data_IF_710647712140
#
_entry.id   IF_710647712140
#
_cell.length_a   1.000
_cell.length_b   1.000
_cell.length_c   1.000
_cell.angle_alpha   90.00
_cell.angle_beta   90.00
_cell.angle_gamma   90.00
#
_symmetry.space_group_name_H-M   'P 1'
#
loop_
_entity.id
_entity.type
_entity.pdbx_description
1 polymer ?
#
# COMPACT_ATOMS: atom_id res chain seq x y z
N UNK A 1 6.69 -13.97 -12.48
CA UNK A 1 7.65 -13.58 -11.37
C UNK A 1 7.55 -11.81 -11.71
N UNK A 2 6.43 -11.39 -11.69
CA UNK A 2 6.19 -9.42 -12.09
C UNK A 2 5.43 -8.60 -11.19
N UNK A 3 5.77 -7.77 -10.83
CA UNK A 3 5.32 -6.70 -10.12
C UNK A 3 4.42 -5.95 -11.18
N UNK A 4 3.28 -5.95 -11.37
CA UNK A 4 2.33 -5.31 -12.39
C UNK A 4 2.12 -3.75 -12.43
N UNK A 5 3.10 -3.36 -12.82
CA UNK A 5 2.95 -1.39 -12.81
C UNK A 5 1.96 -1.42 -14.18
N UNK A 6 0.74 -1.44 -13.72
CA UNK A 6 -0.36 -0.71 -14.81
C UNK A 6 -0.14 0.06 -14.93
N UNK A 7 0.48 0.84 -15.66
CA UNK A 7 0.34 2.84 -16.10
C UNK A 7 -0.73 3.02 -16.74
N UNK A 8 -1.95 3.36 -15.75
CA UNK A 8 -3.10 3.87 -16.71
C UNK A 8 -3.03 4.92 -17.25
N UNK A 9 -3.69 5.12 -18.84
CA UNK A 9 -3.54 6.18 -19.50
C UNK A 9 -3.52 7.79 -18.67
N UNK A 10 -2.66 8.49 -19.43
CA UNK A 10 -2.60 9.78 -19.16
C UNK A 10 -3.49 10.53 -19.50
N UNK A 11 -4.40 11.07 -18.45
CA UNK A 11 -5.46 12.45 -18.74
C UNK A 11 -4.61 13.47 -18.14
N UNK A 12 -3.80 14.22 -18.61
CA UNK A 12 -2.89 15.36 -18.16
C UNK A 12 -3.42 16.74 -16.69
N UNK A 13 -4.47 15.58 -16.01
CA UNK A 13 -4.64 16.70 -14.84
C UNK A 13 -4.96 16.09 -13.72
N UNK A 14 -4.75 14.88 -13.74
CA UNK A 14 -4.91 13.96 -12.35
C UNK A 14 -3.85 12.50 -12.02
N UNK A 15 -2.43 12.76 -11.96
CA UNK A 15 -1.45 11.25 -12.04
C UNK A 15 -2.07 10.23 -10.80
N UNK A 16 -2.91 9.54 -11.30
CA UNK A 16 -2.65 8.05 -10.86
C UNK A 16 -1.87 7.26 -11.33
N UNK A 17 -0.62 6.30 -9.63
CA UNK A 17 0.27 5.75 -9.95
C UNK A 17 -0.81 4.15 -9.34
N UNK A 18 -0.78 3.32 -10.01
CA UNK A 18 -1.37 1.75 -9.74
C UNK A 18 -0.22 1.22 -9.16
N UNK A 19 0.00 1.06 -8.02
CA UNK A 19 1.12 -0.03 -7.25
C UNK A 19 0.62 -1.64 -7.12
N UNK A 20 0.78 -2.29 -7.88
CA UNK A 20 0.40 -4.05 -7.29
C UNK A 20 1.44 -5.02 -6.43
N UNK A 21 0.81 -5.29 -5.99
CA UNK A 21 2.08 -5.97 -4.77
C UNK A 21 2.54 -7.03 -5.75
N UNK A 22 4.05 -6.77 -5.92
CA UNK A 22 5.07 -8.07 -6.22
C UNK A 22 4.38 -9.58 -6.14
N UNK A 23 4.64 -10.32 -7.25
CA UNK A 23 4.33 -11.82 -6.70
C UNK A 23 4.62 -12.41 -5.10
N UNK A 24 5.54 -11.95 -4.70
CA UNK A 24 5.96 -12.79 -3.66
C UNK A 24 5.22 -12.21 -2.15
N UNK A 25 4.35 -11.47 -2.27
CA UNK A 25 3.04 -10.62 -1.83
C UNK A 25 1.85 -11.54 -1.46
N UNK A 26 1.43 -12.14 -2.39
CA UNK A 26 0.11 -12.33 -2.62
C UNK A 26 0.22 -14.15 -2.55
N UNK A 27 1.75 -14.55 -2.25
CA UNK A 27 1.68 -16.30 -1.24
C UNK A 27 1.12 -16.38 -0.56
N UNK A 28 0.93 -15.10 0.38
CA UNK A 28 0.57 -14.90 1.85
C UNK A 28 -0.92 -14.75 2.08
N UNK A 29 -1.52 -15.45 2.96
CA UNK A 29 -3.32 -14.79 3.34
C UNK A 29 -3.04 -13.00 3.98
N UNK A 30 -1.85 -12.49 4.40
CA UNK A 30 -1.79 -11.19 4.94
C UNK A 30 -1.73 -10.29 3.94
N UNK A 31 -1.30 -10.09 2.74
CA UNK A 31 -0.88 -10.02 1.33
C UNK A 31 -2.16 -8.27 1.77
N UNK A 32 -3.32 -8.45 1.80
CA UNK A 32 -4.37 -7.20 1.92
C UNK A 32 -3.87 -6.25 3.22
N UNK A 33 -3.48 -6.75 3.99
CA UNK A 33 -3.01 -6.14 5.48
C UNK A 33 -2.19 -5.41 5.56
N UNK A 34 -0.92 -5.92 4.48
CA UNK A 34 0.22 -5.66 4.23
C UNK A 34 -0.19 -4.48 3.28
N UNK A 35 -0.67 -4.38 2.66
CA UNK A 35 -1.67 -3.41 1.32
C UNK A 35 -2.10 -1.96 1.91
N UNK A 36 -2.87 -2.29 2.94
CA UNK A 36 -3.88 -1.63 3.62
C UNK A 36 -2.55 -1.28 4.59
N UNK A 37 -1.88 -1.58 5.60
CA UNK A 37 -0.40 -1.23 6.32
C UNK A 37 0.53 -0.09 5.23
N UNK A 38 0.55 -0.93 4.22
CA UNK A 38 1.20 0.19 3.31
C UNK A 38 0.73 2.05 2.80
N UNK A 39 -0.77 1.55 2.47
CA UNK A 39 -1.55 2.61 2.57
C UNK A 39 -1.71 3.65 3.17
N UNK A 40 -1.68 3.36 4.54
CA UNK A 40 -1.63 4.04 6.04
C UNK A 40 -0.92 4.82 6.22
N UNK A 41 0.41 4.15 6.09
CA UNK A 41 1.92 4.61 6.06
C UNK A 41 2.42 5.96 5.11
N UNK A 42 1.87 5.49 3.89
CA UNK A 42 2.15 6.53 3.17
C UNK A 42 1.10 7.93 3.29
N UNK A 43 -0.37 7.74 3.49
CA UNK A 43 -0.99 8.82 3.83
C UNK A 43 -0.51 9.62 5.06
N UNK A 44 0.25 8.89 6.02
CA UNK A 44 1.13 9.97 6.90
C UNK A 44 1.96 10.09 6.42
N UNK A 45 2.69 9.82 5.20
CA UNK A 45 3.61 10.91 4.07
C UNK A 45 3.10 11.73 3.78
N UNK A 46 1.78 11.95 3.34
CA UNK A 46 0.68 12.81 2.73
C UNK A 46 0.76 12.26 1.39
N UNK A 47 0.55 11.29 1.56
CA UNK A 47 0.28 10.72 0.00
C UNK A 47 -0.93 9.69 0.16
N UNK A 48 -1.91 10.63 -0.71
CA UNK A 48 -3.20 9.94 -0.75
C UNK A 48 -3.52 8.84 -1.85
N UNK A 49 -4.26 7.83 -1.13
CA UNK A 49 -4.29 6.75 -2.16
C UNK A 49 -6.00 6.08 -1.88
N UNK A 50 -6.39 5.09 -2.35
CA UNK A 50 -7.52 3.71 -2.12
C UNK A 50 -6.51 3.00 -2.77
N UNK A 51 -7.19 1.23 -1.30
CA UNK A 51 -6.35 0.15 -1.52
C UNK A 51 -7.93 -0.91 -2.32
N UNK A 52 -7.58 -1.98 -3.37
CA UNK A 52 -8.12 -2.97 -3.62
C UNK A 52 -7.43 -3.95 -3.59
N UNK A 53 -7.76 -4.66 -2.23
CA UNK A 53 -6.97 -6.03 -1.94
C UNK A 53 -5.78 -5.91 -1.85
N UNK A 54 -4.98 -6.02 -2.67
CA UNK A 54 -3.56 -6.21 -2.97
C UNK A 54 -2.48 -4.67 -3.58
N UNK A 55 -3.76 -4.41 -4.66
CA UNK A 55 -3.69 -2.86 -5.22
C UNK A 55 -3.66 -1.75 -4.74
N UNK A 56 -2.70 -0.64 -4.61
CA UNK A 56 -3.04 0.51 -4.40
C UNK A 56 -2.98 1.59 -5.32
N UNK A 57 -3.67 2.62 -5.41
CA UNK A 57 -4.35 3.71 -6.15
C UNK A 57 -3.57 4.98 -5.78
N UNK A 58 -2.69 5.05 -5.78
CA UNK A 58 -2.34 6.43 -5.71
C UNK A 58 -2.52 7.93 -6.07
N UNK A 59 -2.50 9.02 -5.32
CA UNK A 59 -2.64 10.04 -6.16
C UNK A 59 -1.43 11.18 -5.74
N UNK A 60 -0.19 10.63 -6.48
CA UNK A 60 0.68 11.43 -6.52
C UNK A 60 1.56 11.26 -7.70
N UNK A 61 3.08 12.14 -7.85
CA UNK A 61 4.20 12.03 -8.70
C UNK A 61 4.66 10.91 -8.54
N UNK A 62 4.84 10.14 -8.95
CA UNK A 62 5.82 8.95 -9.28
C UNK A 62 7.29 8.90 -8.63
N UNK A 63 8.24 10.59 -8.31
CA UNK A 63 8.98 10.82 -7.65
C UNK A 63 9.16 10.99 -6.17
N UNK A 64 7.71 11.61 -6.02
CA UNK A 64 7.39 11.55 -4.55
C UNK A 64 7.17 10.45 -3.45
N UNK A 65 6.29 8.85 -4.44
CA UNK A 65 5.71 7.87 -4.35
C UNK A 65 7.19 7.35 -4.11
N UNK A 66 7.91 7.86 -4.79
CA UNK A 66 9.47 6.92 -4.80
C UNK A 66 10.47 7.75 -3.83
N UNK A 67 10.59 8.66 -3.12
CA UNK A 67 10.81 9.83 -2.35
C UNK A 67 10.21 8.67 -0.72
N UNK A 68 8.65 8.60 -0.75
CA UNK A 68 8.43 8.39 0.55
C UNK A 68 8.61 6.59 0.77
N UNK A 69 8.23 5.72 -0.21
CA UNK A 69 9.09 4.83 -0.17
C UNK A 69 10.28 4.48 0.36
N UNK A 70 10.88 5.11 -0.32
CA UNK A 70 12.80 5.44 0.49
C UNK A 70 12.51 5.40 1.92
N UNK A 71 12.11 6.31 2.30
CA UNK A 71 11.89 6.94 3.77
C UNK A 71 11.44 5.52 4.50
N UNK A 72 10.08 4.93 4.40
CA UNK A 72 9.43 3.93 4.68
C UNK A 72 10.33 2.49 4.84
N UNK A 73 11.09 2.72 3.52
CA UNK A 73 12.24 1.48 3.36
C UNK A 73 13.33 1.77 4.72
N UNK A 74 13.84 2.54 5.05
CA UNK A 74 15.03 2.96 5.99
C UNK A 74 14.13 3.33 7.41
N UNK A 75 12.79 3.56 8.01
CA UNK A 75 12.28 3.82 8.96
C UNK A 75 12.00 2.55 9.59
N UNK A 76 12.04 2.73 11.01
CA UNK A 76 11.84 1.20 11.83
C UNK A 76 10.14 0.81 11.30
N UNK A 77 9.30 -0.55 11.70
CA UNK A 77 8.26 -0.16 11.72
C UNK A 77 7.44 0.38 12.28
N UNK A 78 6.65 1.26 11.64
CA UNK A 78 5.67 1.93 12.77
C UNK A 78 4.65 1.26 13.63
N UNK A 79 4.14 1.89 14.12
CA UNK A 79 3.46 1.23 15.60
C UNK A 79 2.34 0.81 15.07
N UNK A 80 1.99 -0.20 14.97
CA UNK A 80 0.42 -0.85 14.00
C UNK A 80 -0.52 0.09 15.19
N UNK A 81 -0.87 0.09 16.24
CA UNK A 81 -1.92 1.11 16.38
C UNK A 81 -1.90 2.43 16.44
N UNK A 82 -0.97 3.39 15.70
CA UNK A 82 -0.86 4.43 15.41
C UNK A 82 -1.39 5.15 13.99
N UNK A 83 -0.92 3.90 13.02
CA UNK A 83 -1.59 3.48 11.72
C UNK A 83 -2.93 2.91 11.83
N UNK A 84 -3.52 2.20 12.69
CA UNK A 84 -4.54 1.45 13.32
C UNK A 84 -6.32 2.82 13.14
N UNK A 85 -5.78 3.97 14.43
CA UNK A 85 -6.20 5.01 14.15
C UNK A 85 -6.35 5.71 13.25
N UNK A 86 -5.90 6.04 12.17
CA UNK A 86 -5.92 6.21 10.71
C UNK A 86 -7.17 5.46 9.86
N UNK A 87 -7.75 4.60 10.67
CA UNK A 87 -8.74 3.40 9.23
C UNK A 87 -10.01 4.18 10.08
N UNK A 88 -10.38 5.12 8.69
CA UNK A 88 -11.79 5.25 8.67
C UNK A 88 -12.76 4.82 9.32
N UNK A 89 -12.65 3.91 8.70
CA UNK A 89 -13.75 2.49 9.14
C UNK A 89 -13.45 1.31 9.70
N UNK A 90 -13.74 1.38 10.96
CA UNK A 90 -12.95 0.26 11.89
C UNK A 90 -14.18 -1.14 12.41
N UNK A 91 -15.55 -0.68 12.11
CA UNK A 91 -16.41 -1.73 12.21
C UNK A 91 -16.62 -2.39 11.21
N UNK A 92 -16.84 -3.99 11.35
CA UNK A 92 -16.54 -4.90 10.33
C UNK A 92 -17.41 -6.36 11.13
N UNK A 93 -17.18 -6.58 12.33
CA UNK A 93 -18.23 -7.59 12.43
C UNK A 93 -19.52 -7.00 13.56
N UNK A 94 -20.19 -7.84 13.60
CA UNK A 94 -21.75 -7.34 14.16
C UNK A 94 -21.54 -6.87 15.91
N UNK A 95 -20.65 -7.18 16.24
CA UNK A 95 -20.58 -6.74 17.71
C UNK A 95 -19.68 -5.79 17.78
N UNK A 96 -18.85 -4.76 16.50
CA UNK A 96 -17.92 -3.97 16.88
C UNK A 96 -18.29 -2.70 17.15
N UNK A 97 -19.73 -2.47 16.82
CA UNK A 97 -20.25 -0.96 17.72
C UNK A 97 -21.12 -0.98 19.11
N UNK A 98 -20.24 -2.16 20.16
CA UNK A 98 -20.01 -2.38 21.28
C UNK A 98 -18.55 -1.57 21.65
N UNK A 99 -17.67 -1.64 20.91
CA UNK A 99 -16.24 -1.28 20.90
C UNK A 99 -16.20 0.01 20.74
N UNK A 100 -15.62 0.95 21.99
CA UNK A 100 -15.15 2.35 21.48
C UNK A 100 -13.69 2.00 20.39
N UNK A 101 -13.60 3.23 20.26
CA UNK A 101 -12.51 3.51 18.96
C UNK A 101 -11.35 2.67 19.31
N UNK A 102 -10.92 3.16 20.61
CA UNK A 102 -9.63 2.81 21.42
C UNK A 102 -9.45 1.15 20.85
N UNK A 103 -10.11 0.80 21.16
CA UNK A 103 -10.34 -0.95 21.15
C UNK A 103 -10.73 -1.56 19.84
N UNK A 104 -11.55 -0.52 18.97
CA UNK A 104 -11.44 -0.60 17.64
C UNK A 104 -10.34 -0.92 16.88
N UNK A 105 -9.67 0.21 17.31
CA UNK A 105 -7.80 0.66 17.03
C UNK A 105 -6.77 -0.75 17.10
N UNK A 106 -7.51 -0.84 18.19
CA UNK A 106 -6.56 -2.12 18.86
C UNK A 106 -6.62 -3.87 18.07
N UNK A 107 -8.21 -3.59 17.78
CA UNK A 107 -8.74 -5.09 17.16
C UNK A 107 -8.04 -4.95 15.25
N UNK A 108 -8.59 -3.40 14.84
CA UNK A 108 -7.63 -3.47 13.95
C UNK A 108 -6.49 -3.84 13.47
N UNK A 109 -5.57 -2.98 14.74
CA UNK A 109 -4.16 -3.06 14.46
C UNK A 109 -3.57 -4.31 14.70
N UNK A 110 -4.22 -5.54 15.68
CA UNK A 110 -3.85 -6.86 15.29
C UNK A 110 -4.14 -7.92 14.12
N UNK A 111 -5.81 -7.62 13.94
CA UNK A 111 -6.46 -8.15 12.66
C UNK A 111 -6.06 -7.62 11.44
N UNK A 112 -5.79 -6.89 10.99
CA UNK A 112 -5.65 -5.76 10.05
C UNK A 112 -4.62 -5.20 9.48
N UNK A 113 -3.42 -4.77 10.10
CA UNK A 113 -2.22 -4.61 9.53
C UNK A 113 -1.29 -5.51 10.29
N UNK A 114 -0.21 -5.02 9.15
CA UNK A 114 1.47 -5.95 9.42
C UNK A 114 2.15 -5.01 8.97
N UNK A 115 2.93 -4.16 9.61
CA UNK A 115 3.44 -3.00 10.24
C UNK A 115 5.19 -3.38 9.99
N UNK A 116 5.36 -5.06 10.76
CA UNK A 116 6.62 -5.25 10.90
C UNK A 116 7.41 -5.60 9.34
N UNK A 117 6.39 -5.97 8.43
CA UNK A 117 7.06 -5.86 7.11
C UNK A 117 7.20 -4.81 6.14
N UNK A 118 6.51 -3.52 6.34
CA UNK A 118 6.72 -2.77 5.65
C UNK A 118 8.08 -1.86 5.83
N UNK A 119 9.22 -2.39 6.09
CA UNK A 119 10.05 -1.55 5.46
C UNK A 119 11.00 -2.73 4.37
N UNK A 120 10.81 -3.78 4.56
CA UNK A 120 11.36 -4.66 3.74
C UNK A 120 10.03 -4.78 2.10
N UNK A 121 8.99 -4.36 2.67
CA UNK A 121 7.63 -3.96 1.14
C UNK A 121 8.58 -3.05 0.71
N UNK A 122 8.48 -2.13 1.26
CA UNK A 122 9.13 -0.53 0.46
C UNK A 122 10.09 -0.53 -0.06
N UNK A 123 11.25 -1.17 0.66
CA UNK A 123 12.65 -1.62 -0.12
C UNK A 123 12.03 -2.65 -1.66
N UNK A 124 11.68 -3.62 -1.84
CA UNK A 124 11.60 -4.24 -2.83
C UNK A 124 10.69 -3.38 -3.63
N UNK A 125 9.83 -2.76 -3.59
CA UNK A 125 9.32 -1.63 -4.23
C UNK A 125 9.82 -0.54 -4.52
N UNK A 126 10.40 0.43 -4.38
CA UNK A 126 11.83 0.59 -4.48
C UNK A 126 13.17 0.18 -5.80
N UNK A 127 13.20 -1.15 -5.30
CA UNK A 127 13.59 -1.61 -6.12
C UNK A 127 13.52 -2.22 -7.75
N UNK A 128 11.94 -2.36 -7.39
CA UNK A 128 11.27 -2.60 -8.78
C UNK A 128 10.93 -1.61 -9.57
N UNK A 129 10.74 -0.49 -9.19
CA UNK A 129 10.58 1.08 -9.72
C UNK A 129 11.97 1.17 -10.09
N UNK A 130 12.96 1.13 -9.32
CA UNK A 130 13.86 1.87 -10.43
C UNK A 130 15.65 1.11 -11.06
N UNK A 131 14.99 -0.83 -10.96
CA UNK A 131 15.06 -1.47 -11.98
C UNK A 131 14.41 -1.55 -13.22
N UNK A 132 13.45 -1.29 -13.54
CA UNK A 132 12.84 -1.12 -14.47
C UNK A 132 13.53 -0.13 -15.74
N UNK A 133 14.46 -0.75 -16.52
CA UNK A 133 14.55 0.12 -17.57
C UNK A 133 12.85 -0.47 -18.87
N UNK A 134 12.12 -0.06 -18.64
CA UNK A 134 11.09 0.00 -20.24
C UNK A 134 10.68 -1.93 -20.03
N UNK A 135 9.74 -2.01 -19.52
CA UNK A 135 8.84 -2.96 -20.70
C UNK A 135 7.82 -2.80 -21.30
N UNK A 136 7.97 -2.03 -22.72
CA UNK A 136 7.78 -2.29 -23.06
C UNK A 136 6.85 -3.59 -24.12
N UNK A 137 5.74 -3.69 -24.77
CA UNK A 137 5.49 -4.67 -25.75
C UNK A 137 4.51 -5.93 -24.91
N UNK A 138 3.65 -5.87 -24.71
CA UNK A 138 2.15 -6.45 -25.17
C UNK A 138 1.10 -5.71 -25.85
N UNK A 139 1.47 -4.94 -27.33
CA UNK A 139 0.54 -4.97 -28.76
C UNK A 139 0.11 -6.49 -28.64
N UNK A 140 -1.02 -7.04 -28.66
CA UNK A 140 -1.13 -8.14 -29.36
C UNK A 140 -1.69 -7.37 -30.76
N UNK A 141 -1.07 -7.71 -31.80
CA UNK A 141 -1.65 -8.00 -32.88
C UNK A 141 -2.77 -9.59 -33.50
N UNK A 142 -3.72 -9.22 -33.85
CA UNK A 142 -4.31 -10.51 -34.52
C UNK A 142 -4.82 -11.79 -33.95
#
# INVERSE_FOLDING_TARGET
MEAYLYRSRIRQSQCWLSVVAPGSWLATPRAACRALALLLALDAEGIRGTGDGVALDLRADPGNVLKALCRIADAPPPDPLILAQRIGNKIQNKFDHLLDDDLLAVDAAAARLETAALPGIARSLVQALSGSPGSGAALHPD
#
